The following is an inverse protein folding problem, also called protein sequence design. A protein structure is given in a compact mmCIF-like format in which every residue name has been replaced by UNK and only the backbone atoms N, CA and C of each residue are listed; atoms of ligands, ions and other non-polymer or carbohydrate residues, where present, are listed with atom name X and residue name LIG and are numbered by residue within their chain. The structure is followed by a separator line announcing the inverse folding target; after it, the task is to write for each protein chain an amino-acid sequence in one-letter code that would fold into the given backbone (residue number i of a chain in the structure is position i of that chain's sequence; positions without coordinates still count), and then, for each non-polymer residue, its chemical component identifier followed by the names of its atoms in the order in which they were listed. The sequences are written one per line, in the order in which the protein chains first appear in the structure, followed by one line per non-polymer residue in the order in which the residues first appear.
data_IF_348662109077
#
_entry.id   IF_348662109077
#
_cell.length_a   1.000
_cell.length_b   1.000
_cell.length_c   1.000
_cell.angle_alpha   90.00
_cell.angle_beta   90.00
_cell.angle_gamma   90.00
#
_symmetry.space_group_name_H-M   'P 1'
#
loop_
_entity.id
_entity.type
_entity.pdbx_description
1 polymer ?
#
# COMPACT_ATOMS: atom_id res chain seq x y z
N UNK A 1 -4.71 -13.48 0.35
CA UNK A 1 -4.09 -12.35 0.29
C UNK A 1 -4.96 -11.69 0.62
N UNK A 2 -3.68 -11.02 1.42
CA UNK A 2 -4.22 -10.34 2.53
C UNK A 2 -3.76 -9.05 1.99
N UNK A 3 -4.74 -7.90 2.13
CA UNK A 3 -4.69 -6.48 1.34
C UNK A 3 -5.21 -5.91 2.51
N UNK A 4 -4.06 -4.17 2.73
CA UNK A 4 -4.50 -3.65 3.48
C UNK A 4 -4.64 -2.14 3.30
N UNK A 5 -5.06 -1.45 3.98
CA UNK A 5 -5.74 0.23 3.41
C UNK A 5 -5.75 0.91 4.70
N UNK A 6 -5.13 2.02 4.49
CA UNK A 6 -4.69 2.94 5.72
C UNK A 6 -6.15 3.76 6.17
N UNK A 7 -6.39 4.37 7.35
CA UNK A 7 -7.67 4.93 7.88
C UNK A 7 -7.15 6.44 7.44
N UNK A 8 -8.14 7.38 7.33
CA UNK A 8 -7.69 9.22 7.31
C UNK A 8 -6.65 9.29 7.84
N UNK A 9 -6.08 10.01 7.57
CA UNK A 9 -5.16 11.09 8.03
C UNK A 9 -4.58 12.61 7.46
N UNK A 10 -4.03 13.49 8.15
CA UNK A 10 -3.37 14.79 7.51
C UNK A 10 -4.65 15.56 7.55
N UNK A 11 -5.41 15.74 8.33
CA UNK A 11 -7.15 16.12 8.51
C UNK A 11 -7.73 15.72 7.45
N UNK A 12 -7.79 14.85 6.34
CA UNK A 12 -8.80 14.58 5.70
C UNK A 12 -9.73 13.44 6.18
N UNK A 13 -11.22 13.47 5.66
CA UNK A 13 -12.22 12.92 6.26
C UNK A 13 -12.41 11.15 5.50
N UNK A 14 -11.66 11.03 4.58
CA UNK A 14 -11.42 9.83 3.68
C UNK A 14 -10.14 9.08 3.40
N UNK A 15 -9.88 8.40 3.58
CA UNK A 15 -8.49 7.65 3.18
C UNK A 15 -9.29 6.54 1.91
N UNK A 16 -8.89 6.62 0.61
CA UNK A 16 -8.91 6.27 -0.88
C UNK A 16 -8.53 4.69 -0.67
N UNK A 17 -7.44 4.85 -0.01
CA UNK A 17 -6.44 3.46 0.18
C UNK A 17 -7.43 2.66 0.60
N UNK A 18 -8.54 2.41 1.78
CA UNK A 18 -8.99 1.50 2.47
C UNK A 18 -9.91 1.70 2.09
N UNK A 19 -11.18 2.65 1.42
CA UNK A 19 -12.47 2.55 0.63
C UNK A 19 -12.38 1.94 -0.61
N UNK A 20 -11.38 1.98 -1.40
CA UNK A 20 -11.05 1.24 -2.47
C UNK A 20 -11.00 -0.49 -1.95
N UNK A 21 -10.04 -1.01 -1.23
CA UNK A 21 -9.80 -1.68 -0.31
C UNK A 21 -11.22 -2.75 -0.25
N UNK A 22 -12.12 -2.30 0.37
CA UNK A 22 -13.56 -2.39 0.67
C UNK A 22 -14.43 -2.66 -0.42
N UNK A 23 -14.28 -2.27 -1.51
CA UNK A 23 -15.26 -2.60 -2.87
C UNK A 23 -13.91 -3.87 -3.13
N UNK A 24 -13.07 -4.16 -2.83
CA UNK A 24 -13.02 -5.79 -3.85
C UNK A 24 -13.75 -7.12 -3.74
N UNK A 25 -14.03 -7.90 -4.83
CA UNK A 25 -14.30 -8.89 -4.54
C UNK A 25 -13.89 -9.73 -2.97
N UNK A 26 -14.64 -10.41 -2.57
CA UNK A 26 -14.07 -11.71 -1.47
C UNK A 26 -13.23 -12.80 -1.82
N UNK A 27 -12.78 -13.10 -3.49
CA UNK A 27 -12.64 -13.82 -4.24
C UNK A 27 -11.93 -13.25 -5.69
N UNK A 28 -10.67 -12.99 -5.59
CA UNK A 28 -10.45 -13.01 -7.08
C UNK A 28 -9.35 -14.04 -7.59
N UNK A 29 -9.28 -14.75 -9.05
CA UNK A 29 -8.84 -15.40 -9.35
C UNK A 29 -8.57 -17.27 -8.96
N UNK A 30 -9.72 -16.86 -7.76
CA UNK A 30 -9.47 -18.48 -6.99
C UNK A 30 -8.71 -18.28 -5.45
N UNK A 31 -8.56 -17.22 -5.49
CA UNK A 31 -7.88 -16.49 -3.76
C UNK A 31 -8.48 -15.68 -2.98
N UNK A 32 -8.91 -16.11 -1.95
CA UNK A 32 -9.63 -15.19 -1.24
C UNK A 32 -8.61 -14.11 -0.60
N UNK A 33 -9.99 -13.42 -0.50
CA UNK A 33 -8.84 -11.59 -0.17
C UNK A 33 -9.24 -11.51 1.11
N UNK A 34 -8.48 -10.77 2.41
CA UNK A 34 -8.56 -10.53 3.64
C UNK A 34 -8.60 -9.25 3.22
N UNK A 35 -9.78 -8.34 3.64
CA UNK A 35 -9.48 -6.70 3.84
C UNK A 35 -9.32 -6.60 5.29
N UNK A 36 -8.28 -5.84 4.89
CA UNK A 36 -7.87 -5.05 6.64
C UNK A 36 -7.45 -3.47 6.97
N UNK A 37 -8.40 -3.02 7.45
CA UNK A 37 -7.87 -1.48 8.17
C UNK A 37 -6.89 -1.44 8.82
N UNK A 38 -5.78 -0.41 8.64
CA UNK A 38 -4.73 0.12 9.80
C UNK A 38 -4.56 1.15 9.75
N UNK A 39 -3.98 1.52 11.32
CA UNK A 39 -4.22 3.07 11.40
C UNK A 39 -3.11 3.59 10.48
N UNK A 40 -2.81 4.84 10.31
CA UNK A 40 -1.71 5.63 9.93
C UNK A 40 -0.58 5.96 10.94
N UNK A 41 -0.28 5.09 11.55
CA UNK A 41 1.29 5.03 13.05
C UNK A 41 2.02 4.27 12.35
N UNK A 42 3.38 4.90 12.59
CA UNK A 42 4.27 4.48 12.37
C UNK A 42 4.50 2.82 12.90
N UNK A 43 4.20 2.82 14.23
CA UNK A 43 4.29 1.23 14.86
C UNK A 43 3.34 0.20 14.63
N UNK A 44 2.34 0.94 15.18
CA UNK A 44 0.76 0.56 15.63
C UNK A 44 0.55 -0.10 14.10
N UNK A 45 0.31 0.25 13.05
CA UNK A 45 0.20 -0.50 11.35
C UNK A 45 1.14 -1.83 11.21
N UNK A 46 2.20 -1.45 11.58
CA UNK A 46 2.79 -3.26 11.56
C UNK A 46 2.95 -3.97 12.18
N UNK A 47 2.62 -3.79 13.61
CA UNK A 47 1.66 -4.46 14.78
C UNK A 47 0.59 -5.40 14.31
N UNK A 48 -0.02 -4.71 13.62
CA UNK A 48 -1.86 -5.35 13.31
C UNK A 48 -1.42 -6.11 11.50
N UNK A 49 -0.64 -5.50 11.23
CA UNK A 49 -0.13 -6.53 9.86
C UNK A 49 0.22 -7.32 10.35
N UNK A 50 1.19 -7.52 11.42
CA UNK A 50 1.73 -8.91 12.08
C UNK A 50 1.03 -9.54 12.36
N UNK A 51 0.48 -9.00 13.38
CA UNK A 51 -0.64 -9.84 13.69
C UNK A 51 -2.15 -11.01 12.82
N UNK A 52 -2.29 -9.79 12.14
CA UNK A 52 -2.79 -10.44 10.83
C UNK A 52 -2.06 -11.42 9.72
N UNK A 53 -1.42 -11.49 9.61
CA UNK A 53 0.11 -12.54 9.05
C UNK A 53 0.21 -13.71 9.79
N UNK A 54 0.51 -13.68 10.99
CA UNK A 54 0.50 -14.47 12.22
C UNK A 54 -0.60 -15.55 12.26
N UNK A 55 -2.32 -14.47 11.88
CA UNK A 55 -3.08 -15.38 12.66
C UNK A 55 -3.74 -16.23 11.16
N UNK A 56 -3.56 -15.63 9.91
CA UNK A 56 -4.12 -15.88 8.43
C UNK A 56 -3.59 -16.56 7.60
N UNK A 57 -2.03 -16.52 8.20
CA UNK A 57 -0.93 -17.35 7.24
C UNK A 57 -1.38 -16.91 5.65
N UNK A 58 -1.28 -15.82 5.00
CA UNK A 58 -1.54 -15.18 3.89
C UNK A 58 -0.12 -15.80 2.66
N UNK A 59 -0.42 -15.98 1.90
CA UNK A 59 0.62 -16.33 0.86
C UNK A 59 1.41 -15.07 -0.10
N UNK A 60 0.33 -14.04 0.20
CA UNK A 60 0.59 -12.56 -0.37
C UNK A 60 0.05 -11.27 0.62
N UNK A 61 0.75 -10.65 0.70
CA UNK A 61 0.46 -9.16 1.67
C UNK A 61 0.48 -7.93 0.60
N UNK A 62 -0.71 -6.92 0.22
CA UNK A 62 -0.45 -6.15 -0.07
C UNK A 62 -0.91 -5.13 0.08
N UNK A 63 0.25 -3.93 0.74
CA UNK A 63 -0.63 -2.88 1.19
C UNK A 63 -0.51 -1.75 0.50
N UNK A 64 -2.11 -0.82 0.47
CA UNK A 64 -2.46 0.00 -0.29
C UNK A 64 -2.33 1.32 0.37
N UNK A 65 -1.54 2.58 0.13
CA UNK A 65 -2.16 3.79 0.87
C UNK A 65 -2.08 4.87 -0.02
N UNK A 66 -2.21 5.98 -0.23
CA UNK A 66 -2.69 7.27 -0.50
C UNK A 66 -1.52 7.90 -1.36
N UNK A 67 -1.14 8.02 -2.38
CA UNK A 67 -0.50 9.31 -2.60
C UNK A 67 -0.87 10.35 -3.03
N UNK A 68 -1.22 11.47 -2.72
CA UNK A 68 -1.94 12.64 -3.46
C UNK A 68 -0.73 13.57 -4.18
N UNK A 69 -1.82 14.02 -5.28
CA UNK A 69 -0.55 14.43 -6.18
C UNK A 69 -0.40 13.40 -7.73
N UNK A 70 -0.32 12.09 -7.58
CA UNK A 70 0.24 10.94 -8.32
C UNK A 70 -1.69 11.16 -9.75
N UNK A 71 -1.28 10.82 -10.29
CA UNK A 71 -2.46 11.02 -11.61
C UNK A 71 -3.03 9.28 -12.10
N UNK A 72 -1.84 8.72 -11.36
CA UNK A 72 -2.45 6.96 -11.95
C UNK A 72 -1.91 6.07 -10.28
N UNK A 73 -2.49 4.79 -10.09
CA UNK A 73 -2.15 4.12 -9.77
C UNK A 73 -0.40 3.84 -9.62
N UNK A 74 0.25 3.20 -8.56
CA UNK A 74 1.39 2.83 -8.51
C UNK A 74 1.75 2.63 -8.39
N UNK A 75 2.65 0.33 -8.66
CA UNK A 75 3.18 0.18 -7.47
C UNK A 75 4.40 -0.13 -7.47
N UNK A 76 4.56 0.08 -6.39
CA UNK A 76 6.21 0.52 -5.21
C UNK A 76 6.98 -0.84 -5.48
N UNK A 77 8.30 -0.44 -6.32
CA UNK A 77 9.58 -1.63 -6.45
C UNK A 77 10.38 -1.59 -5.01
N UNK A 78 10.47 -0.66 -4.44
CA UNK A 78 11.30 -0.68 -3.45
C UNK A 78 11.33 0.28 -1.92
N UNK A 79 11.52 -0.51 -0.92
CA UNK A 79 11.16 0.33 0.68
C UNK A 79 12.42 0.87 1.05
N UNK A 80 12.49 1.73 1.46
CA UNK A 80 14.00 2.02 1.91
C UNK A 80 13.94 1.97 3.80
N UNK A 81 14.62 1.60 4.85
CA UNK A 81 15.12 1.56 5.68
C UNK A 81 15.48 3.02 6.68
N UNK A 82 14.28 3.59 6.60
CA UNK A 82 14.46 5.09 6.93
C UNK A 82 12.68 5.38 7.05
N UNK A 83 12.75 6.30 8.37
CA UNK A 83 11.84 7.02 8.49
C UNK A 83 12.04 8.63 8.80
N UNK A 84 11.72 9.15 8.14
CA UNK A 84 11.80 11.18 8.11
C UNK A 84 10.36 11.55 7.32
N UNK A 85 9.66 12.06 8.84
CA UNK A 85 8.38 12.89 8.64
C UNK A 85 7.81 13.94 8.79
N UNK A 86 7.76 14.75 7.37
CA UNK A 86 7.62 15.90 7.22
C UNK A 86 6.28 16.26 8.29
N UNK A 87 5.36 15.46 8.26
CA UNK A 87 4.28 15.99 9.35
C UNK A 87 4.14 14.56 10.43
N UNK A 88 3.37 14.83 11.87
CA UNK A 88 3.19 14.02 12.43
C UNK A 88 1.96 12.87 11.93
N UNK A 89 2.25 11.87 12.12
CA UNK A 89 1.50 10.49 12.04
C UNK A 89 0.06 10.62 13.13
N UNK A 90 -0.89 9.90 12.95
CA UNK A 90 -1.93 9.69 13.81
C UNK A 90 -1.91 9.87 15.28
N UNK A 91 -1.08 9.39 15.76
CA UNK A 91 -0.49 9.46 17.15
C UNK A 91 0.33 10.20 17.29
N UNK A 92 1.27 11.08 16.59
CA UNK A 92 1.77 12.68 17.01
C UNK A 92 3.39 12.02 16.90
N UNK A 93 3.89 11.03 16.34
CA UNK A 93 5.01 10.29 16.18
C UNK A 93 5.25 11.15 14.90
N UNK A 94 6.47 11.67 15.04
CA UNK A 94 7.35 12.64 13.57
C UNK A 94 9.06 12.32 13.81
N UNK A 95 9.38 11.24 13.05
CA UNK A 95 10.76 10.36 13.38
C UNK A 95 11.03 11.52 12.44
N UNK A 96 12.39 11.72 12.42
CA UNK A 96 13.51 12.46 11.62
C UNK A 96 14.98 11.61 11.35
N UNK A 97 15.08 11.40 10.22
CA UNK A 97 16.24 10.55 9.97
C UNK A 97 16.81 9.20 10.82
N UNK A 98 15.61 8.46 10.99
CA UNK A 98 15.55 7.36 12.04
C UNK A 98 15.21 6.19 11.22
N UNK A 99 16.55 4.83 11.40
CA UNK A 99 16.30 3.88 11.13
C UNK A 99 14.60 2.95 11.15
N UNK A 100 13.93 2.15 10.49
CA UNK A 100 13.00 1.03 10.80
C UNK A 100 13.36 0.18 11.55
N UNK A 101 14.26 -0.41 10.54
CA UNK A 101 15.02 -1.70 11.49
C UNK A 101 16.71 -1.35 11.60
N UNK A 102 16.96 -1.79 13.30
CA UNK A 102 18.43 -1.85 13.26
C UNK A 102 19.54 -2.43 12.47
N UNK A 103 18.93 -3.91 12.27
CA UNK A 103 19.69 -5.13 11.53
C UNK A 103 19.06 -5.48 10.26
N UNK A 104 18.22 -4.25 9.64
CA UNK A 104 17.81 -4.52 8.48
C UNK A 104 18.90 -4.09 7.47
N UNK A 105 18.45 -4.58 6.12
CA UNK A 105 19.07 -3.93 5.14
C UNK A 105 18.91 -2.77 4.68
N UNK A 106 19.65 -1.91 3.93
CA UNK A 106 19.55 -0.46 3.71
C UNK A 106 17.96 -0.37 2.65
N UNK A 107 17.22 -1.55 2.17
CA UNK A 107 16.53 -1.38 1.19
C UNK A 107 16.00 -2.92 0.92
N UNK A 108 14.68 -3.09 0.61
CA UNK A 108 14.11 -4.26 0.24
C UNK A 108 13.44 -4.07 -1.06
N UNK A 109 13.64 -4.62 -2.04
CA UNK A 109 12.37 -5.08 -3.01
C UNK A 109 11.41 -5.78 -2.77
N UNK A 110 10.13 -4.84 -3.78
CA UNK A 110 9.02 -5.50 -3.40
C UNK A 110 9.30 -7.41 -4.31
N UNK A 111 8.71 -8.17 -3.24
CA UNK A 111 8.55 -9.46 -4.36
C UNK A 111 7.42 -10.02 -5.05
N UNK A 112 6.67 -8.84 -5.14
CA UNK A 112 5.47 -9.09 -6.05
C UNK A 112 5.86 -9.15 -7.34
N UNK A 113 5.18 -9.56 -8.38
CA UNK A 113 5.40 -9.33 -9.74
C UNK A 113 5.24 -7.78 -10.37
N UNK A 114 5.85 -6.81 -9.76
CA UNK A 114 5.58 -5.17 -10.06
C UNK A 114 5.40 -5.01 -11.22
N UNK A 115 5.96 -5.48 -12.59
CA UNK A 115 5.67 -4.98 -13.79
C UNK A 115 4.81 -6.10 -14.72
N UNK A 116 4.48 -7.28 -14.26
CA UNK A 116 2.90 -7.49 -14.67
C UNK A 116 1.78 -7.16 -13.80
N UNK A 117 1.92 -6.84 -12.93
CA UNK A 117 0.78 -6.15 -12.10
C UNK A 117 0.27 -4.94 -13.06
N UNK A 118 1.38 -3.67 -13.00
CA UNK A 118 1.60 -2.56 -13.78
C UNK A 118 0.48 -2.90 -15.54
N UNK A 119 1.45 -3.82 -16.12
CA UNK A 119 0.93 -4.23 -17.54
C UNK A 119 -0.91 -4.82 -17.53
N UNK A 120 -1.04 -5.55 -16.63
CA UNK A 120 -2.14 -5.91 -16.67
C UNK A 120 -3.20 -4.86 -15.92
N UNK A 121 -3.13 -4.25 -15.02
CA UNK A 121 -4.06 -2.95 -14.86
C UNK A 121 -3.87 -2.02 -16.19
N UNK A 122 -2.91 -1.99 -17.09
CA UNK A 122 -2.71 -1.33 -18.58
C UNK A 122 -3.86 -1.86 -19.63
N UNK A 123 -3.70 -2.88 -19.72
CA UNK A 123 -4.13 -3.98 -20.10
C UNK A 123 -5.77 -3.80 -20.50
N UNK A 124 -6.27 -3.65 -18.99
CA UNK A 124 -7.70 -3.04 -19.01
C UNK A 124 -8.20 -1.62 -19.24
N UNK A 125 -6.91 -0.80 -19.40
CA UNK A 125 -7.32 0.37 -19.78
C UNK A 125 -7.22 1.10 -18.46
N UNK A 126 -6.52 1.24 -17.45
CA UNK A 126 -6.39 1.80 -16.54
C UNK A 126 -4.98 2.18 -16.29
N UNK A 127 -4.86 3.56 -15.93
CA UNK A 127 -4.08 4.09 -16.02
C UNK A 127 -2.78 3.49 -14.85
N UNK A 128 -1.75 2.67 -14.71
CA UNK A 128 -1.05 2.54 -13.50
C UNK A 128 0.73 2.17 -13.96
N UNK A 129 1.29 3.04 -13.14
CA UNK A 129 3.14 2.89 -13.18
C UNK A 129 3.76 2.51 -12.14
N UNK A 130 5.22 1.65 -12.42
CA UNK A 130 5.80 1.68 -11.43
C UNK A 130 6.54 2.67 -10.88
N UNK A 131 6.89 2.77 -9.57
CA UNK A 131 7.42 3.62 -8.58
C UNK A 131 8.47 3.24 -8.33
N UNK A 132 9.53 3.73 -7.63
CA UNK A 132 10.76 3.68 -7.66
C UNK A 132 11.36 4.29 -5.91
N UNK A 133 9.93 4.77 -5.39
CA UNK A 133 9.83 5.71 -3.66
C UNK A 133 8.62 5.40 -3.14
N UNK A 134 8.46 4.99 -1.96
CA UNK A 134 7.31 5.10 -1.26
C UNK A 134 7.61 6.04 -0.40
N UNK A 135 8.36 6.79 -0.33
CA UNK A 135 8.55 8.09 0.33
C UNK A 135 9.44 7.37 2.06
N UNK A 136 9.15 8.39 2.35
CA UNK A 136 10.01 8.21 3.93
C UNK A 136 8.77 7.93 5.04
N UNK A 137 7.63 8.23 5.11
CA UNK A 137 6.14 8.18 6.02
C UNK A 137 5.87 6.48 6.62
N UNK A 138 4.68 7.01 6.74
CA UNK A 138 4.15 5.57 7.42
C UNK A 138 3.88 4.61 6.18
N UNK A 139 3.45 4.79 4.76
CA UNK A 139 3.21 3.42 3.57
C UNK A 139 4.98 2.87 3.60
N UNK A 140 6.07 3.74 3.60
CA UNK A 140 7.64 3.53 3.31
C UNK A 140 7.54 2.91 4.79
N UNK A 141 7.18 2.45 5.89
CA UNK A 141 7.72 1.93 6.92
C UNK A 141 6.96 0.89 7.29
N UNK A 142 5.56 0.93 6.40
CA UNK A 142 4.89 -0.65 6.99
C UNK A 142 5.24 -1.10 5.09
N UNK A 143 5.93 -0.88 3.96
CA UNK A 143 6.35 -1.82 3.11
C UNK A 143 7.36 -2.45 3.56
N UNK A 144 8.40 -1.04 4.22
CA UNK A 144 9.62 -1.55 4.12
C UNK A 144 9.65 -2.94 5.72
N UNK A 145 8.70 -3.15 6.39
CA UNK A 145 8.55 -3.55 7.58
C UNK A 145 8.13 -5.24 7.68
N UNK A 146 7.11 -5.58 6.47
CA UNK A 146 6.90 -6.27 5.78
C UNK A 146 7.23 -7.24 5.15
N UNK A 147 8.07 -6.79 4.07
CA UNK A 147 9.29 -7.54 3.43
C UNK A 147 10.17 -8.14 4.33
N UNK A 148 10.60 -7.04 5.23
CA UNK A 148 11.46 -7.49 6.63
C UNK A 148 11.33 -8.77 7.32
N UNK A 149 9.67 -8.71 7.51
CA UNK A 149 9.22 -9.88 8.05
C UNK A 149 9.22 -10.86 7.26
N UNK A 150 8.48 -11.02 6.07
CA UNK A 150 8.73 -11.54 5.07
C UNK A 150 9.86 -12.50 4.89
N UNK A 151 10.95 -11.84 5.09
CA UNK A 151 12.36 -11.75 4.76
C UNK A 151 13.08 -12.47 5.44
N UNK A 152 12.90 -12.67 7.02
CA UNK A 152 12.95 -13.43 7.92
C UNK A 152 11.97 -14.55 8.64
N UNK A 153 10.80 -14.65 8.68
CA UNK A 153 10.53 -15.48 9.47
C UNK A 153 9.26 -15.75 8.47
N UNK A 154 8.82 -15.73 7.23
CA UNK A 154 7.57 -15.60 6.31
C UNK A 154 8.38 -16.25 4.46
N UNK A 155 9.55 -16.94 4.17
CA UNK A 155 10.25 -16.91 3.12
C UNK A 155 9.31 -16.80 2.11
N UNK A 156 8.24 -17.81 1.96
CA UNK A 156 7.52 -17.87 1.08
C UNK A 156 6.53 -16.89 0.72
N UNK A 157 6.03 -16.10 1.30
CA UNK A 157 5.31 -14.71 1.55
C UNK A 157 5.40 -14.01 0.68
N UNK A 158 5.10 -13.73 -0.36
CA UNK A 158 5.21 -12.20 -1.23
C UNK A 158 4.89 -11.19 -0.33
N UNK A 159 5.33 -10.39 -0.67
CA UNK A 159 4.77 -8.80 -0.29
C UNK A 159 5.19 -7.31 -0.81
N UNK A 160 4.35 -6.37 -1.05
CA UNK A 160 4.52 -5.42 -1.36
C UNK A 160 3.66 -3.96 -1.28
N UNK A 161 3.37 -2.96 -2.03
CA UNK A 161 2.68 -1.92 -1.88
C UNK A 161 2.23 -1.05 -3.18
N UNK A 162 1.29 -0.95 -3.19
CA UNK A 162 0.68 -0.13 -4.22
C UNK A 162 0.08 1.32 -3.21
N UNK A 163 0.55 2.49 -4.46
CA UNK A 163 -0.01 4.23 -3.94
C UNK A 163 -1.01 4.09 -4.71
N UNK A 164 -2.16 4.59 -4.60
CA UNK A 164 -3.42 4.99 -4.94
C UNK A 164 -3.48 6.66 -4.91
N UNK A 165 -4.41 7.33 -6.37
CA UNK A 165 -4.39 8.57 -6.36
C UNK A 165 -5.35 9.27 -4.80
N UNK A 166 -5.40 10.60 -4.92
CA UNK A 166 -6.68 11.11 -3.65
C UNK A 166 -8.08 10.87 -4.42
N UNK A 167 -8.91 10.17 -3.97
CA UNK A 167 -10.38 10.14 -4.42
C UNK A 167 -10.78 11.36 -5.25
N UNK A 168 -11.64 11.29 -6.11
CA UNK A 168 -12.62 12.82 -7.00
C UNK A 168 -13.09 13.47 -5.54
N UNK A 169 -14.02 12.68 -4.97
CA UNK A 169 -14.68 13.36 -3.56
C UNK A 169 -13.77 14.16 -2.83
N UNK A 170 -12.45 13.51 -2.70
CA UNK A 170 -11.21 14.39 -1.61
C UNK A 170 -11.07 15.89 -2.48
N UNK A 171 -11.18 16.08 -3.55
CA UNK A 171 -10.30 17.06 -4.11
C UNK A 171 -11.40 18.19 -5.15
N UNK A 172 -12.67 17.19 -4.60
CA UNK A 172 -14.22 18.22 -5.27
C UNK A 172 -14.13 19.66 -4.94
N UNK A 173 -13.98 20.00 -3.09
CA UNK A 173 -14.14 21.04 -2.96
C UNK A 173 -12.55 21.71 -2.49
N UNK A 174 -11.50 21.54 -3.31
CA UNK A 174 -10.12 21.53 -3.01
C UNK A 174 -9.79 23.18 -3.50
N UNK A 175 -9.24 24.13 -3.23
CA UNK A 175 -8.96 25.71 -3.82
C UNK A 175 -8.31 25.52 -5.10
N UNK A 176 -7.53 24.33 -5.52
CA UNK A 176 -7.03 24.34 -6.97
C UNK A 176 -7.17 22.34 -7.41
N UNK A 177 -6.71 22.69 -9.02
CA UNK A 177 -7.09 21.15 -9.74
C UNK A 177 -5.75 20.21 -8.86
N UNK A 178 -6.24 19.11 -8.61
CA UNK A 178 -5.17 18.20 -8.75
C UNK A 178 -5.89 16.86 -8.65
N UNK A 179 -4.98 15.68 -9.37
CA UNK A 179 -4.81 15.08 -9.68
C UNK A 179 -6.10 13.90 -8.98
N UNK A 180 -6.70 13.04 -9.52
CA UNK A 180 -7.57 12.21 -8.88
C UNK A 180 -8.30 10.99 -9.39
N UNK A 181 -8.99 10.13 -8.76
CA UNK A 181 -9.41 8.77 -9.36
C UNK A 181 -10.77 8.38 -8.73
N UNK A 182 -11.52 8.47 -9.56
CA UNK A 182 -13.05 7.44 -8.53
C UNK A 182 -12.69 6.59 -7.90
N UNK A 183 -13.06 6.39 -6.64
CA UNK A 183 -12.78 5.35 -5.63
C UNK A 183 -13.31 3.81 -6.55
N UNK A 184 -14.18 4.07 -7.06
CA UNK A 184 -14.85 2.20 -8.09
C UNK A 184 -13.44 2.03 -9.15
N UNK A 185 -12.46 3.02 -9.54
CA UNK A 185 -12.00 2.91 -10.33
C UNK A 185 -10.53 2.43 -9.98
N UNK A 186 -10.37 3.26 -8.46
CA UNK A 186 -8.60 2.77 -7.87
C UNK A 186 -9.21 1.30 -7.45
N UNK A 187 -10.45 0.75 -6.93
CA UNK A 187 -10.82 -0.41 -6.51
C UNK A 187 -10.50 -1.54 -7.71
N UNK A 188 -10.70 -1.06 -9.07
CA UNK A 188 -10.77 -1.61 -10.45
C UNK A 188 -9.45 -2.06 -10.72
N UNK A 189 -8.42 -0.85 -10.02
CA UNK A 189 -7.00 -1.06 -10.66
C UNK A 189 -6.27 -1.64 -9.78
N UNK A 190 -6.68 -1.87 -8.47
CA UNK A 190 -6.73 -3.16 -7.39
C UNK A 190 -6.97 -4.55 -7.71
N UNK A 191 -7.85 -4.53 -8.38
CA UNK A 191 -8.31 -6.05 -8.88
C UNK A 191 -7.35 -6.47 -9.61
N UNK A 192 -7.41 -6.12 -10.79
CA UNK A 192 -6.29 -6.48 -11.95
C UNK A 192 -5.30 -6.54 -11.66
N UNK A 193 -4.88 -5.79 -10.39
CA UNK A 193 -3.28 -5.65 -9.98
C UNK A 193 -2.98 -7.46 -9.38
N UNK A 194 -4.16 -7.37 -8.42
CA UNK A 194 -4.66 -8.39 -8.02
C UNK A 194 -4.07 -10.04 -8.67
N UNK A 195 -5.21 -9.99 -9.65
CA UNK A 195 -5.10 -11.46 -10.53
C UNK A 195 -3.39 -11.44 -11.40
N UNK A 196 -2.86 -10.37 -11.68
CA UNK A 196 -1.27 -10.53 -11.84
C UNK A 196 -0.35 -11.64 -11.15
N UNK A 197 -0.93 -11.56 -9.59
CA UNK A 197 -0.06 -11.54 -8.43
C UNK A 197 -0.58 -13.08 -8.72
N UNK A 198 -1.42 -13.45 -8.38
CA UNK A 198 -2.55 -14.60 -8.19
C UNK A 198 -2.07 -15.87 -9.54
N UNK A 199 -2.20 -15.05 -10.49
CA UNK A 199 -1.53 -15.48 -11.94
C UNK A 199 -0.47 -16.08 -12.12
N UNK A 200 0.64 -15.98 -11.46
CA UNK A 200 2.08 -16.28 -11.62
C UNK A 200 2.33 -16.96 -10.28
#
# INVERSE_FOLDING_TARGET
VLVTGFDPFGGENVNPAYEAVKLLPDIIEGAQIIKLEIPTVFKKSIEIVKEAVEKDQPDVVINVGQAGGRACVTVEKVAINLADAGIPDNAGDSPEDESLEKDGPDAYFSTLPVKAMVENVRAHGLPCSVSYSAGTYVCNSVMYRVLHLAARSYPNMKAGFIHVPYSSEQVANKDRPLASMPIEIIAKSLEHAIEAVVKE
#
